data_IF_443384757260
#
_entry.id   IF_443384757260
#
_cell.length_a   1.000
_cell.length_b   1.000
_cell.length_c   1.000
_cell.angle_alpha   90.00
_cell.angle_beta   90.00
_cell.angle_gamma   90.00
#
_symmetry.space_group_name_H-M   'P 1'
#
loop_
_entity.id
_entity.type
_entity.pdbx_description
1 polymer ?
#
# COMPACT_ATOMS: atom_id res chain seq x y z
N UNK A 1 17.96 15.23 -17.56
CA UNK A 1 17.66 14.67 -18.69
C UNK A 1 16.00 14.34 -18.33
N UNK A 2 14.89 14.02 -19.28
CA UNK A 2 13.61 13.48 -18.74
C UNK A 2 13.79 12.00 -18.61
N UNK A 3 13.43 11.30 -17.48
CA UNK A 3 13.53 10.03 -17.67
C UNK A 3 13.33 9.36 -18.76
N UNK A 4 13.69 8.07 -19.29
CA UNK A 4 13.08 6.95 -20.57
C UNK A 4 11.58 6.73 -20.19
N UNK A 5 10.48 6.75 -21.22
CA UNK A 5 9.57 6.45 -21.03
C UNK A 5 9.64 4.76 -20.13
N UNK A 6 8.49 4.68 -18.91
CA UNK A 6 8.55 3.49 -18.09
C UNK A 6 7.83 2.93 -18.58
N UNK A 7 7.57 1.29 -18.80
CA UNK A 7 5.92 0.70 -19.36
C UNK A 7 5.61 0.11 -17.99
N UNK A 8 4.36 0.79 -17.37
CA UNK A 8 4.09 0.88 -16.06
C UNK A 8 2.55 -0.02 -16.15
N UNK A 9 2.70 -0.83 -15.35
CA UNK A 9 1.30 -1.51 -14.90
C UNK A 9 1.03 -1.36 -13.30
N UNK A 10 -0.17 -1.05 -13.52
CA UNK A 10 -0.95 -0.77 -11.96
C UNK A 10 -1.84 -2.28 -11.73
N UNK A 11 -1.26 -3.12 -10.60
CA UNK A 11 -2.07 -3.87 -10.24
C UNK A 11 -2.92 -3.64 -8.53
N UNK A 12 -4.39 -4.11 -8.67
CA UNK A 12 -5.02 -4.11 -7.63
C UNK A 12 -6.41 -4.61 -7.68
N UNK A 13 -6.56 -5.24 -6.14
CA UNK A 13 -7.99 -5.70 -6.14
C UNK A 13 -9.13 -5.14 -7.04
N UNK A 14 -9.71 -6.00 -7.86
CA UNK A 14 -11.05 -5.27 -8.56
C UNK A 14 -11.80 -4.34 -7.24
N UNK A 15 -12.58 -4.94 -5.78
CA UNK A 15 -12.57 -3.66 -5.11
C UNK A 15 -11.79 -3.08 -4.02
N UNK A 16 -10.74 -2.86 -4.19
CA UNK A 16 -10.25 -2.33 -3.04
C UNK A 16 -10.29 -1.06 -3.56
N UNK A 17 -9.72 -0.46 -2.15
CA UNK A 17 -10.31 1.25 -1.79
C UNK A 17 -9.79 2.24 -2.43
N UNK A 18 -8.38 1.60 -2.65
CA UNK A 18 -7.19 2.77 -3.25
C UNK A 18 -7.48 2.56 -4.97
N UNK A 19 -8.49 2.21 -5.42
CA UNK A 19 -9.28 2.05 -7.00
C UNK A 19 -9.57 3.70 -6.97
N UNK A 20 -10.60 4.49 -5.95
CA UNK A 20 -10.72 6.17 -5.91
C UNK A 20 -9.62 6.95 -6.54
N UNK A 21 -8.29 6.38 -6.18
CA UNK A 21 -7.05 7.01 -6.46
C UNK A 21 -6.28 6.88 -7.64
N UNK A 22 -6.32 5.70 -8.38
CA UNK A 22 -5.47 5.06 -9.12
C UNK A 22 -5.86 6.14 -10.25
N UNK A 23 -6.93 6.49 -11.02
CA UNK A 23 -6.98 7.34 -12.18
C UNK A 23 -5.90 8.53 -12.24
N UNK A 24 -6.14 8.93 -11.25
CA UNK A 24 -5.30 10.08 -11.13
C UNK A 24 -3.56 10.20 -11.35
N UNK A 25 -3.63 9.15 -10.51
CA UNK A 25 -1.88 8.65 -10.98
C UNK A 25 -1.59 8.32 -11.82
N UNK A 26 -2.58 7.26 -12.68
CA UNK A 26 -2.16 6.76 -13.82
C UNK A 26 -1.94 7.73 -15.03
N UNK A 27 -3.19 8.61 -15.02
CA UNK A 27 -3.58 9.99 -16.04
C UNK A 27 -2.04 10.76 -15.59
N UNK A 28 -1.47 10.90 -14.84
CA UNK A 28 -0.40 11.84 -14.51
C UNK A 28 0.71 10.96 -14.99
N UNK A 29 0.99 9.89 -14.92
CA UNK A 29 2.36 9.16 -16.17
C UNK A 29 1.79 9.28 -17.22
N UNK A 30 0.81 9.18 -17.71
CA UNK A 30 0.64 8.80 -19.13
C UNK A 30 1.03 10.70 -19.93
N UNK A 31 0.21 11.49 -19.19
CA UNK A 31 0.82 12.79 -19.55
C UNK A 31 2.13 13.09 -19.50
N UNK A 32 3.09 12.34 -18.73
CA UNK A 32 4.62 12.48 -18.47
C UNK A 32 5.08 11.45 -20.00
N UNK A 33 4.53 11.10 -20.67
CA UNK A 33 4.83 9.84 -21.52
C UNK A 33 5.03 8.31 -21.17
N UNK A 34 4.80 7.58 -20.10
CA UNK A 34 4.45 6.52 -19.74
C UNK A 34 3.37 5.80 -20.30
N UNK A 35 3.56 4.97 -20.88
CA UNK A 35 2.46 3.87 -21.06
C UNK A 35 2.15 2.98 -19.80
N UNK A 36 0.33 3.43 -19.40
CA UNK A 36 0.22 2.70 -18.64
C UNK A 36 -0.98 1.64 -18.72
N UNK A 37 -1.18 0.68 -17.88
CA UNK A 37 -2.12 -0.31 -18.25
C UNK A 37 -2.43 -0.45 -16.34
N UNK A 38 -3.83 -0.33 -15.93
CA UNK A 38 -4.26 -0.90 -14.57
C UNK A 38 -5.60 -2.00 -14.97
N UNK A 39 -4.93 -3.21 -14.44
CA UNK A 39 -5.39 -4.26 -14.05
C UNK A 39 -5.59 -4.50 -12.84
N UNK A 40 -6.80 -5.81 -12.54
CA UNK A 40 -7.15 -6.53 -11.55
C UNK A 40 -6.45 -7.87 -11.15
N UNK A 41 -6.25 -8.63 -12.39
CA UNK A 41 -5.65 -10.00 -12.14
C UNK A 41 -4.38 -10.30 -12.57
N UNK A 42 -3.29 -11.04 -11.96
CA UNK A 42 -2.33 -11.21 -12.31
C UNK A 42 -2.08 -12.38 -13.47
N UNK A 43 -2.92 -12.42 -14.30
CA UNK A 43 -2.79 -13.37 -15.27
C UNK A 43 -3.08 -11.88 -16.56
N UNK A 44 -3.23 -10.66 -16.12
CA UNK A 44 -3.81 -9.86 -17.59
C UNK A 44 -2.13 -8.75 -16.97
N UNK A 45 -1.39 -9.21 -16.38
CA UNK A 45 -0.29 -8.04 -16.34
C UNK A 45 0.82 -7.88 -17.32
N UNK A 46 0.99 -9.12 -18.08
CA UNK A 46 1.92 -9.44 -19.28
C UNK A 46 3.43 -8.56 -18.68
N UNK A 47 3.87 -7.75 -19.74
CA UNK A 47 5.33 -7.57 -19.57
C UNK A 47 5.34 -5.85 -19.14
N UNK A 48 6.45 -5.73 -18.52
CA UNK A 48 6.95 -4.19 -18.43
C UNK A 48 8.13 -3.80 -17.77
N UNK A 49 8.26 -2.89 -17.38
CA UNK A 49 9.09 -1.77 -16.92
C UNK A 49 9.23 -2.11 -15.32
N UNK A 50 7.74 -2.01 -14.94
CA UNK A 50 7.43 -1.78 -13.32
C UNK A 50 6.19 -1.80 -13.34
N UNK A 51 5.63 -3.01 -12.44
CA UNK A 51 4.20 -3.47 -11.22
C UNK A 51 4.49 -2.86 -10.31
N UNK A 52 2.84 -1.76 -10.03
CA UNK A 52 2.85 -1.30 -8.64
C UNK A 52 2.03 -1.91 -8.19
N UNK A 53 2.08 -2.96 -7.16
CA UNK A 53 1.05 -3.92 -6.70
C UNK A 53 0.30 -2.74 -5.65
N UNK A 54 -0.81 -1.93 -5.51
CA UNK A 54 -1.04 -1.37 -4.93
C UNK A 54 -2.94 -2.01 -4.28
N UNK A 55 -2.75 -1.47 -3.09
CA UNK A 55 -4.13 -2.36 -1.89
C UNK A 55 -3.70 -3.59 -2.49
N UNK A 56 -3.19 -4.82 -2.97
CA UNK A 56 -3.70 -5.69 -3.32
C UNK A 56 -3.29 -7.02 -2.26
N UNK A 57 -4.02 -7.66 -2.46
CA UNK A 57 -4.75 -8.66 -0.82
C UNK A 57 -3.60 -9.98 -0.76
N UNK A 58 -3.28 -10.26 -2.16
CA UNK A 58 -2.57 -11.60 -2.98
C UNK A 58 -1.13 -11.36 -3.12
N UNK A 59 -0.29 -12.52 -2.67
CA UNK A 59 1.08 -12.28 -2.97
C UNK A 59 1.29 -12.57 -4.52
N UNK A 60 2.25 -12.07 -4.95
CA UNK A 60 2.26 -11.53 -6.78
C UNK A 60 3.21 -12.80 -7.23
N UNK A 61 3.24 -13.60 -7.75
CA UNK A 61 3.55 -14.90 -8.17
C UNK A 61 5.02 -14.79 -8.65
N UNK A 62 6.05 -15.70 -8.56
CA UNK A 62 7.32 -15.28 -9.21
C UNK A 62 7.62 -15.29 -10.89
N UNK A 63 6.74 -16.11 -11.40
CA UNK A 63 6.33 -15.91 -12.78
C UNK A 63 6.18 -14.58 -13.10
N UNK A 64 5.09 -14.24 -12.76
CA UNK A 64 4.83 -12.82 -12.88
C UNK A 64 6.07 -11.68 -12.88
N UNK A 65 6.28 -11.95 -11.17
CA UNK A 65 7.30 -10.78 -11.06
C UNK A 65 8.42 -10.92 -12.26
N UNK A 66 8.93 -12.11 -12.02
CA UNK A 66 10.29 -12.33 -13.28
C UNK A 66 9.61 -11.37 -14.86
N UNK A 67 8.84 -11.29 -15.24
CA UNK A 67 8.19 -10.50 -16.16
C UNK A 67 8.45 -8.51 -16.06
N UNK A 68 8.73 -8.32 -15.37
CA UNK A 68 8.93 -7.02 -15.08
C UNK A 68 10.31 -6.87 -13.89
N UNK A 69 10.73 -5.28 -14.97
CA UNK A 69 12.80 -4.86 -14.12
C UNK A 69 12.04 -4.94 -12.61
N UNK A 70 11.10 -4.13 -12.00
CA UNK A 70 10.85 -3.84 -10.64
C UNK A 70 9.48 -4.59 -10.34
N UNK A 71 8.80 -5.26 -9.73
CA UNK A 71 7.61 -4.94 -8.67
C UNK A 71 7.62 -4.73 -7.58
N UNK A 72 7.03 -3.65 -7.28
CA UNK A 72 6.81 -2.86 -5.91
C UNK A 72 5.42 -2.53 -5.32
N UNK A 73 5.63 -3.00 -4.23
CA UNK A 73 4.60 -3.18 -3.19
C UNK A 73 4.50 -1.68 -2.29
N UNK A 74 3.69 -0.84 -2.13
CA UNK A 74 3.44 -0.18 -1.32
C UNK A 74 2.93 -0.86 -0.03
N UNK A 75 3.60 -0.63 1.38
CA UNK A 75 2.69 -1.14 2.83
C UNK A 75 3.12 -0.41 3.46
N UNK A 76 2.45 -0.10 4.68
CA UNK A 76 1.65 0.89 5.27
C UNK A 76 2.83 0.68 7.47
N UNK A 77 3.38 0.10 7.11
CA UNK A 77 4.73 -0.58 8.32
C UNK A 77 6.03 0.06 8.30
N UNK A 78 6.69 -0.36 9.54
CA UNK A 78 8.31 0.28 9.47
C UNK A 78 9.08 -0.78 9.54
N UNK A 79 8.71 -1.61 8.11
CA UNK A 79 9.61 -2.71 7.97
C UNK A 79 11.20 -3.05 8.69
N UNK A 80 11.12 -4.03 8.85
CA UNK A 80 10.45 -5.44 8.88
C UNK A 80 9.19 -5.59 9.60
N UNK A 81 9.21 -5.11 10.72
CA UNK A 81 7.88 -4.98 11.74
C UNK A 81 6.42 -4.84 10.70
N UNK A 82 5.38 -5.24 11.35
CA UNK A 82 4.36 -5.20 10.55
C UNK A 82 4.17 -5.56 9.44
N UNK A 83 4.56 -6.67 8.60
CA UNK A 83 4.46 -7.14 7.36
C UNK A 83 3.10 -7.53 7.50
N UNK A 84 2.49 -8.21 6.45
CA UNK A 84 1.00 -8.82 6.53
C UNK A 84 -0.02 -7.82 5.93
N UNK A 85 -1.23 -8.17 6.84
CA UNK A 85 -2.45 -7.76 6.40
C UNK A 85 -3.18 -5.98 6.80
N UNK A 86 -3.59 -5.03 5.98
CA UNK A 86 -4.17 -3.92 6.95
C UNK A 86 -3.02 -3.85 7.88
N UNK A 87 -1.95 -3.24 7.75
CA UNK A 87 -1.06 -2.70 8.78
C UNK A 87 -1.46 -0.98 9.30
N UNK A 88 -1.96 -0.18 8.40
CA UNK A 88 -2.34 0.75 8.52
C UNK A 88 -3.52 0.87 10.00
N UNK A 89 -4.63 -0.22 9.47
CA UNK A 89 -5.78 -0.24 10.61
C UNK A 89 -5.31 -1.08 11.79
N UNK A 90 -4.35 -1.67 11.88
CA UNK A 90 -4.03 -2.48 13.60
C UNK A 90 -2.51 -1.16 14.11
N UNK A 91 -2.12 -0.68 13.58
CA UNK A 91 -1.37 0.77 13.85
C UNK A 91 -2.36 1.83 14.71
N UNK A 92 -3.52 2.15 14.09
CA UNK A 92 -4.86 3.00 14.83
C UNK A 92 -5.35 2.28 15.61
N UNK A 93 -5.57 1.40 15.48
CA UNK A 93 -6.54 0.49 17.04
C UNK A 93 -5.15 0.26 17.69
N UNK A 94 -4.05 -0.12 18.00
CA UNK A 94 -2.72 0.14 18.79
C UNK A 94 -2.90 1.64 19.06
N UNK A 95 -3.61 2.99 18.55
CA UNK A 95 -3.61 4.07 19.30
C UNK A 95 -1.98 4.71 18.65
N UNK A 96 -1.83 4.43 17.25
CA UNK A 96 -0.70 5.27 16.48
C UNK A 96 -1.53 6.22 16.25
N UNK A 97 -0.46 7.88 16.28
CA UNK A 97 -0.54 8.77 15.79
C UNK A 97 0.48 9.39 14.43
N UNK A 98 1.17 8.31 13.84
CA UNK A 98 1.98 8.62 13.00
C UNK A 98 2.03 6.85 12.13
N UNK A 99 2.15 6.84 10.71
CA UNK A 99 2.59 5.44 10.21
C UNK A 99 3.20 5.58 9.28
N UNK A 100 4.46 4.87 8.85
CA UNK A 100 5.24 4.88 7.89
C UNK A 100 4.37 4.36 6.80
N UNK A 101 4.69 4.92 5.68
CA UNK A 101 4.34 3.99 3.85
C UNK A 101 5.49 3.88 3.89
N UNK A 102 5.90 2.11 3.07
CA UNK A 102 7.20 2.14 2.41
C UNK A 102 7.19 1.41 1.39
N UNK A 103 7.84 1.80 0.71
CA UNK A 103 7.90 1.60 -0.68
C UNK A 103 9.02 0.26 -0.86
N UNK A 104 8.51 -0.89 -1.19
CA UNK A 104 9.39 -1.86 -1.55
C UNK A 104 9.24 -2.92 -2.34
N UNK A 105 10.51 -3.91 -3.19
CA UNK A 105 10.57 -5.09 -3.91
C UNK A 105 9.71 -6.04 -3.51
N UNK A 106 8.80 -6.35 -4.54
CA UNK A 106 7.78 -8.01 -3.82
C UNK A 106 9.13 -8.87 -3.94
N UNK A 107 8.85 -9.95 -3.14
CA UNK A 107 9.92 -10.87 -2.75
C UNK A 107 8.89 -11.74 -2.93
N UNK A 108 9.55 -13.44 -2.50
CA UNK A 108 8.83 -14.69 -2.40
C UNK A 108 8.08 -14.41 -0.74
N UNK A 109 8.64 -13.99 0.34
CA UNK A 109 8.28 -14.08 1.32
C UNK A 109 7.14 -12.63 1.46
N UNK A 110 6.08 -12.55 2.41
CA UNK A 110 5.04 -11.69 2.33
C UNK A 110 6.25 -10.06 2.60
N UNK A 111 5.85 -9.38 2.44
CA UNK A 111 6.59 -7.98 2.65
C UNK A 111 7.94 -7.71 2.86
N UNK A 112 8.69 -8.95 2.22
CA UNK A 112 10.47 -8.83 2.83
C UNK A 112 11.28 -8.50 1.87
N UNK A 113 10.97 -7.59 0.52
CA UNK A 113 11.90 -7.76 0.03
C UNK A 113 12.76 -6.04 0.32
N UNK A 114 13.14 -5.53 -0.38
CA UNK A 114 14.37 -4.14 -0.35
C UNK A 114 13.30 -3.15 -0.02
N UNK A 115 13.56 -2.35 0.73
CA UNK A 115 13.07 -1.11 0.81
C UNK A 115 13.61 0.20 -0.06
N UNK A 116 12.98 0.50 -0.41
CA UNK A 116 13.37 2.00 -1.74
C UNK A 116 13.14 2.94 -0.99
N UNK A 117 11.92 3.43 -0.50
CA UNK A 117 11.58 4.77 -0.13
C UNK A 117 10.93 4.36 0.94
N UNK A 118 10.38 5.47 1.88
CA UNK A 118 9.75 5.40 3.32
C UNK A 118 9.09 7.10 3.43
N UNK A 119 7.78 7.16 3.69
CA UNK A 119 7.00 8.37 4.32
C UNK A 119 6.04 8.37 5.45
N UNK A 120 6.43 9.00 5.86
CA UNK A 120 5.21 9.23 7.77
C UNK A 120 4.30 9.88 7.17
N UNK A 121 3.00 9.66 7.60
CA UNK A 121 1.66 10.03 7.87
C UNK A 121 1.47 9.89 9.29
N UNK A 122 0.94 11.45 9.64
CA UNK A 122 0.54 11.77 11.14
C UNK A 122 -0.77 11.92 10.78
N UNK A 123 -1.73 11.50 11.94
CA UNK A 123 -3.11 11.25 11.99
C UNK A 123 -2.75 12.52 13.81
N UNK A 124 -3.86 13.27 13.80
CA UNK A 124 -4.50 14.17 15.23
C UNK A 124 -5.77 13.21 16.45
N UNK A 125 -5.94 11.94 15.63
CA UNK A 125 -6.76 10.75 16.09
C UNK A 125 -8.75 10.89 15.88
N UNK A 126 -8.52 11.85 15.24
CA UNK A 126 -10.13 12.03 14.96
C UNK A 126 -10.44 11.65 13.50
N UNK A 127 -9.77 11.28 12.54
CA UNK A 127 -9.89 11.03 11.04
C UNK A 127 -10.50 9.79 10.93
N UNK A 128 -11.59 9.95 10.14
CA UNK A 128 -12.03 8.54 9.90
C UNK A 128 -11.61 7.84 8.91
N UNK A 129 -12.64 6.98 8.38
CA UNK A 129 -11.71 5.22 7.58
C UNK A 129 -11.54 6.52 5.94
N UNK A 130 -12.23 7.31 5.82
CA UNK A 130 -11.87 8.13 4.19
C UNK A 130 -11.01 9.14 4.46
N UNK A 131 -10.52 9.45 5.48
CA UNK A 131 -9.57 10.58 5.89
C UNK A 131 -7.90 10.09 6.16
N UNK A 132 -8.25 9.12 6.55
CA UNK A 132 -6.40 7.62 6.77
C UNK A 132 -6.54 7.75 5.09
N UNK A 133 -7.51 7.17 4.78
CA UNK A 133 -7.54 6.33 3.12
C UNK A 133 -6.68 7.44 2.53
N UNK A 134 -7.38 8.88 1.74
CA UNK A 134 -7.23 10.05 1.69
C UNK A 134 -5.65 10.04 1.77
N UNK A 135 -4.97 10.10 2.99
CA UNK A 135 -3.74 10.43 3.51
C UNK A 135 -3.03 9.35 3.08
N UNK A 136 -3.09 8.02 3.20
CA UNK A 136 -2.33 6.67 2.75
C UNK A 136 -2.48 6.65 1.02
N UNK A 137 -2.97 7.33 0.39
CA UNK A 137 -3.32 7.50 -1.02
C UNK A 137 -2.02 8.27 -1.26
N UNK A 138 -2.54 9.43 -0.60
CA UNK A 138 -1.17 10.61 -0.66
C UNK A 138 -0.15 10.37 -0.62
N UNK A 139 0.39 9.75 0.24
CA UNK A 139 1.49 8.82 0.68
C UNK A 139 2.14 7.86 -0.47
N UNK A 140 0.92 7.09 -0.91
CA UNK A 140 1.47 6.20 -2.29
C UNK A 140 1.90 6.77 -3.10
N UNK A 141 0.66 7.59 -3.72
CA UNK A 141 1.48 8.26 -4.65
C UNK A 141 2.44 9.13 -5.08
N UNK A 142 2.98 9.46 -4.00
CA UNK A 142 4.31 10.54 -3.82
C UNK A 142 5.50 9.59 -3.79
N UNK A 143 5.17 8.01 -2.71
CA UNK A 143 6.20 7.49 -3.35
C UNK A 143 6.71 7.01 -4.60
N UNK A 144 5.53 6.43 -5.28
CA UNK A 144 5.41 5.61 -6.58
C UNK A 144 5.93 6.60 -7.56
N UNK A 145 5.24 7.90 -7.27
CA UNK A 145 5.79 8.94 -8.18
C UNK A 145 7.28 9.39 -8.69
N UNK A 146 7.86 9.42 -7.31
CA UNK A 146 9.64 9.73 -7.13
C UNK A 146 10.24 8.04 -7.46
N UNK A 147 9.51 7.06 -7.50
CA UNK A 147 10.41 6.34 -8.10
C UNK A 147 10.46 6.22 -9.28
N UNK A 148 9.19 6.63 -10.44
CA UNK A 148 9.24 6.54 -11.28
C UNK A 148 10.07 7.66 -12.36
N UNK A 149 10.17 9.00 -11.39
CA UNK A 149 10.56 10.46 -11.65
C UNK A 149 12.13 10.22 -11.33
N UNK A 150 12.81 9.41 -10.83
CA UNK A 150 14.10 9.17 -10.32
C UNK A 150 14.40 8.05 -10.76
N UNK A 151 13.73 7.25 -11.57
CA UNK A 151 14.94 6.24 -12.39
C UNK A 151 15.67 6.38 -13.20
N UNK A 152 16.87 5.80 -13.03
CA UNK A 152 17.03 4.39 -12.55
C UNK A 152 17.82 4.31 -10.87
N UNK A 153 18.52 6.16 -10.70
CA UNK A 153 18.67 5.89 -9.37
C UNK A 153 18.01 5.55 -8.25
N UNK A 154 16.67 6.07 -8.62
CA UNK A 154 15.94 5.63 -7.14
C UNK A 154 15.84 3.87 -7.22
N UNK A 155 15.96 3.03 -8.09
CA UNK A 155 15.68 1.35 -8.54
C UNK A 155 17.16 1.21 -7.60
N UNK A 156 18.50 1.69 -7.50
CA UNK A 156 19.88 2.13 -6.73
C UNK A 156 19.80 1.67 -5.34
N UNK A 157 18.48 2.68 -5.07
CA UNK A 157 18.90 2.82 -3.58
C UNK A 157 17.99 1.88 -2.43
N UNK A 158 17.66 1.03 -3.27
CA UNK A 158 16.95 -0.49 -2.50
C UNK A 158 17.98 -0.99 -1.48
N UNK A 159 17.51 -0.84 -0.80
CA UNK A 159 18.03 -1.50 0.78
C UNK A 159 17.65 -2.95 1.53
N UNK A 160 18.19 -3.62 2.02
CA UNK A 160 18.14 -4.84 2.85
C UNK A 160 17.16 -4.63 4.10
N UNK A 161 15.63 -4.97 4.67
CA UNK A 161 15.12 -4.97 5.63
C UNK A 161 16.35 -5.39 6.85
N UNK A 162 16.59 -5.14 7.95
CA UNK A 162 17.23 -5.31 9.32
C UNK A 162 16.19 -5.30 9.91
N UNK A 163 16.59 -6.52 11.29
CA UNK A 163 15.60 -6.53 12.39
C UNK A 163 14.89 -7.63 12.66
N UNK A 164 14.01 -7.93 13.29
CA UNK A 164 13.10 -9.39 13.60
C UNK A 164 12.17 -8.76 13.59
N UNK A 165 10.99 -9.76 12.25
CA UNK A 165 9.65 -9.19 11.34
C UNK A 165 8.84 -9.50 12.71
N UNK A 166 7.80 -8.69 12.57
CA UNK A 166 6.18 -8.98 12.80
C UNK A 166 5.32 -8.70 12.09
N UNK A 167 4.28 -9.23 12.34
CA UNK A 167 3.46 -9.92 11.51
C UNK A 167 1.72 -9.51 11.93
N UNK A 168 1.32 -8.83 10.94
CA UNK A 168 -0.74 -8.46 10.83
C UNK A 168 -1.13 -9.77 10.75
N UNK A 169 -2.20 -10.10 10.98
CA UNK A 169 -3.32 -11.45 10.38
C UNK A 169 -4.27 -10.44 9.35
N UNK A 170 -4.75 -10.98 8.70
CA UNK A 170 -5.83 -10.36 8.01
C UNK A 170 -6.63 -10.27 9.01
N UNK A 171 -7.63 -8.84 8.92
CA UNK A 171 -9.22 -8.64 9.46
C UNK A 171 -9.75 -9.65 8.91
N UNK A 172 -10.86 -9.69 10.25
CA UNK A 172 -12.11 -10.68 9.69
C UNK A 172 -13.55 -10.10 10.80
N UNK A 173 -14.94 -10.13 9.84
CA UNK A 173 -15.82 -9.48 10.23
C UNK A 173 -15.84 -9.16 12.07
N UNK A 174 -15.70 -10.08 12.64
CA UNK A 174 -15.44 -10.35 14.48
C UNK A 174 -14.43 -9.02 14.32
N UNK A 175 -13.75 -8.78 14.12
CA UNK A 175 -12.91 -7.74 14.24
C UNK A 175 -13.36 -6.31 14.36
N UNK A 176 -14.55 -6.28 13.81
CA UNK A 176 -15.43 -5.07 13.63
C UNK A 176 -16.46 -4.96 15.12
N UNK A 177 -16.62 -5.99 15.91
CA UNK A 177 -17.35 -6.13 16.65
C UNK A 177 -17.30 -5.26 17.90
N UNK A 178 -18.68 -4.33 18.31
CA UNK A 178 -18.07 -3.46 19.32
C UNK A 178 -18.77 -3.78 20.99
N UNK A 179 -18.04 -3.50 21.55
CA UNK A 179 -18.44 -4.00 23.21
C UNK A 179 -19.08 -2.77 24.07
N UNK A 180 -20.62 -3.62 24.04
CA UNK A 180 -21.57 -2.54 24.59
C UNK A 180 -21.46 -1.89 26.23
N UNK A 181 -20.58 -2.84 26.99
CA UNK A 181 -19.84 -2.14 28.29
C UNK A 181 -18.84 -1.22 28.36
N UNK A 182 -18.43 -1.26 26.84
CA UNK A 182 -16.80 -0.21 26.98
C UNK A 182 -17.53 1.09 26.07
N UNK A 183 -16.86 2.24 26.74
CA UNK A 183 -17.61 3.86 26.56
C UNK A 183 -16.99 3.87 24.62
N UNK A 184 -17.73 4.86 24.05
CA UNK A 184 -17.31 5.56 23.06
C UNK A 184 -15.81 6.18 22.99
N UNK A 185 -15.58 6.39 23.90
CA UNK A 185 -13.81 6.95 24.11
C UNK A 185 -12.59 5.64 23.88
N UNK A 186 -13.21 4.63 24.43
CA UNK A 186 -12.32 3.28 24.49
C UNK A 186 -12.33 2.81 23.18
N UNK A 187 -13.32 2.86 22.51
CA UNK A 187 -13.47 2.10 21.00
C UNK A 187 -13.41 2.95 19.89
N UNK A 188 -12.88 4.32 20.20
CA UNK A 188 -13.40 5.19 18.89
C UNK A 188 -12.00 5.08 17.97
N UNK A 189 -11.27 4.42 17.90
CA UNK A 189 -10.64 3.71 17.02
C UNK A 189 -10.86 2.94 16.38
N UNK A 190 -11.57 1.53 16.87
CA UNK A 190 -12.59 0.64 16.18
C UNK A 190 -13.69 1.76 15.35
N UNK A 191 -14.48 2.62 15.41
CA UNK A 191 -14.91 3.41 14.83
C UNK A 191 -14.62 3.63 13.41
N UNK A 192 -13.24 4.56 13.90
CA UNK A 192 -12.44 5.43 12.90
C UNK A 192 -12.24 4.27 11.61
N UNK A 193 -10.97 3.00 11.77
CA UNK A 193 -11.29 2.15 10.70
C UNK A 193 -11.89 1.45 10.04
N UNK A 194 -13.01 2.02 10.46
CA UNK A 194 -14.56 0.87 10.02
C UNK A 194 -14.72 1.08 8.79
N UNK A 195 -14.57 0.21 7.86
CA UNK A 195 -15.28 0.18 6.49
C UNK A 195 -16.75 -0.24 6.58
N UNK A 196 -17.56 0.71 6.37
CA UNK A 196 -19.53 0.46 6.92
C UNK A 196 -19.81 -0.41 5.38
N UNK A 197 -18.80 0.18 4.15
CA UNK A 197 -19.40 -0.74 3.57
C UNK A 197 -18.87 -2.64 2.97
N UNK A 198 -18.39 -2.89 3.70
CA UNK A 198 -17.18 -3.85 3.25
C UNK A 198 -17.36 -4.90 4.92
N UNK A 199 -17.16 -3.89 6.26
CA UNK A 199 -16.86 -4.51 7.30
C UNK A 199 -17.41 -3.73 8.24
N UNK A 200 -18.81 -3.54 8.22
CA UNK A 200 -19.36 -3.02 8.90
C UNK A 200 -19.24 -3.06 10.97
N UNK A 201 -18.89 -2.08 11.60
CA UNK A 201 -19.29 -2.11 12.80
C UNK A 201 -20.67 -3.13 13.61
N UNK A 202 -20.70 -3.76 14.29
CA UNK A 202 -21.76 -4.17 14.81
C UNK A 202 -22.26 -4.53 16.36
#
# INVERSE_FOLDING_TARGET
PPSLPQRIVILSDEESWINEYIPDLAEEWEAQGHPVRWVHDTDQVGDGDCCFCLGLGQIVPRAVREQFRHVLVVHESDLPKGRGWSPLTWQILDGAHQTPVTLIEAADDVDSGPIYAQRWIAFEGHELIDELRAAQAKATHALCRAFVDNYPESAAQGREQAGEPTYYPRRRPADSELNPEHSLTEQFNQLRVADNRRYPVF
#
